data_IF_974105246728
#
_entry.id   IF_974105246728
#
_cell.length_a   1.000
_cell.length_b   1.000
_cell.length_c   1.000
_cell.angle_alpha   90.00
_cell.angle_beta   90.00
_cell.angle_gamma   90.00
#
_symmetry.space_group_name_H-M   'P 1'
#
loop_
_entity.id
_entity.type
_entity.pdbx_description
1 polymer ?
#
# COMPACT_ATOMS: atom_id res chain seq x y z
N UNK A 1 13.16 9.49 23.00
CA UNK A 1 12.53 8.37 22.10
C UNK A 1 12.78 8.76 20.66
N UNK A 2 14.02 7.99 19.86
CA UNK A 2 14.38 8.16 18.77
C UNK A 2 12.89 7.81 17.39
N UNK A 3 12.57 8.71 16.97
CA UNK A 3 11.25 8.21 16.06
C UNK A 3 11.85 7.60 15.13
N UNK A 4 11.71 6.72 14.76
CA UNK A 4 12.09 5.86 13.60
C UNK A 4 11.40 6.31 12.29
N UNK A 5 12.15 6.82 11.66
CA UNK A 5 12.02 8.21 10.56
C UNK A 5 11.08 7.66 9.89
N UNK A 6 10.89 6.21 9.43
CA UNK A 6 10.02 5.59 7.77
C UNK A 6 8.67 4.81 8.90
N UNK A 7 8.88 4.76 10.13
CA UNK A 7 7.77 4.10 10.73
C UNK A 7 6.17 4.03 10.44
N UNK A 8 5.90 5.48 10.03
CA UNK A 8 4.36 5.55 9.31
C UNK A 8 4.45 5.07 7.86
N UNK A 9 5.91 5.16 6.64
CA UNK A 9 5.71 4.56 5.63
C UNK A 9 5.81 3.08 5.55
N UNK A 10 6.44 2.53 6.09
CA UNK A 10 6.64 1.16 6.91
C UNK A 10 5.43 0.64 7.09
N UNK A 11 4.73 1.53 8.16
CA UNK A 11 2.72 0.91 8.20
C UNK A 11 2.24 1.36 7.27
N UNK A 12 2.44 1.71 6.44
CA UNK A 12 1.40 2.17 4.97
C UNK A 12 1.82 1.05 4.25
N UNK A 13 3.25 0.73 4.05
CA UNK A 13 3.19 -0.67 2.95
C UNK A 13 2.80 -1.76 3.79
N UNK A 14 3.01 -1.85 5.35
CA UNK A 14 2.24 -3.18 5.54
C UNK A 14 0.96 -3.38 5.57
N UNK A 15 -0.16 -2.12 5.71
CA UNK A 15 -1.00 -2.55 5.93
C UNK A 15 -1.68 -2.13 4.14
N UNK A 16 -1.20 -1.75 3.42
CA UNK A 16 -1.35 -2.07 1.86
C UNK A 16 -1.73 -3.41 1.42
N UNK A 17 -0.50 -3.99 2.43
CA UNK A 17 -0.38 -5.73 1.95
C UNK A 17 -1.43 -6.32 2.46
N UNK A 18 -1.40 -6.05 4.15
CA UNK A 18 -2.79 -6.86 4.78
C UNK A 18 -3.97 -6.00 4.28
N UNK A 19 -4.38 -5.16 3.53
CA UNK A 19 -5.77 -5.03 2.88
C UNK A 19 -6.19 -5.80 1.87
N UNK A 20 -4.88 -6.02 1.09
CA UNK A 20 -4.93 -6.87 -0.19
C UNK A 20 -5.11 -8.34 0.24
N UNK A 21 -4.85 -8.55 1.61
CA UNK A 21 -4.58 -10.05 1.55
C UNK A 21 -5.75 -10.45 2.73
N UNK A 22 -7.02 -9.06 2.71
CA UNK A 22 -8.47 -10.06 3.24
C UNK A 22 -7.85 -9.72 5.45
N UNK A 23 -6.42 -8.82 5.46
CA UNK A 23 -5.61 -9.11 6.90
C UNK A 23 -6.51 -7.08 7.23
N UNK A 24 -6.59 -6.94 8.75
CA UNK A 24 -6.96 -6.11 8.78
C UNK A 24 -5.54 -5.37 9.74
N UNK A 25 -4.89 -4.09 9.70
CA UNK A 25 -3.98 -3.59 10.28
C UNK A 25 -4.29 -2.43 11.30
N UNK A 26 -4.07 -2.32 12.92
CA UNK A 26 -4.15 -1.27 13.81
C UNK A 26 -2.92 -0.99 13.75
N UNK A 27 -3.33 0.74 13.94
CA UNK A 27 -1.47 1.37 14.52
C UNK A 27 -1.92 2.00 15.82
N UNK A 28 -1.28 1.14 16.59
CA UNK A 28 -0.53 2.22 18.19
C UNK A 28 0.32 3.13 18.32
N UNK A 29 -0.21 4.77 17.63
CA UNK A 29 0.62 5.79 18.17
C UNK A 29 1.54 5.61 18.90
N UNK A 30 0.69 5.60 20.26
CA UNK A 30 1.59 5.88 21.34
C UNK A 30 2.84 5.09 21.63
N UNK A 31 2.76 3.67 21.14
CA UNK A 31 3.38 2.70 21.56
C UNK A 31 4.19 2.29 19.94
N UNK A 32 4.21 3.07 18.77
CA UNK A 32 4.69 2.88 17.62
C UNK A 32 4.49 1.58 16.88
N UNK A 33 3.72 0.94 17.88
CA UNK A 33 3.32 -0.76 17.11
C UNK A 33 2.43 -0.81 16.12
N UNK A 34 2.01 -1.82 14.87
CA UNK A 34 0.89 -1.96 14.21
C UNK A 34 0.80 -3.35 15.35
N UNK A 35 -0.41 -3.85 14.92
CA UNK A 35 -1.07 -5.23 14.91
C UNK A 35 -1.83 -5.50 14.37
N UNK A 36 -1.61 -6.66 13.61
CA UNK A 36 -1.96 -7.53 11.92
C UNK A 36 -3.26 -8.35 12.92
N UNK A 37 -4.59 -8.53 12.34
CA UNK A 37 -5.51 -9.32 12.41
C UNK A 37 -5.93 -9.84 11.22
N UNK A 38 -6.19 -11.10 11.01
CA UNK A 38 -6.66 -11.87 9.50
C UNK A 38 -6.93 -13.24 10.35
N UNK A 39 -7.00 -14.57 9.25
CA UNK A 39 -6.75 -15.58 9.57
C UNK A 39 -5.36 -15.83 9.76
N UNK A 40 -4.75 -17.55 10.07
CA UNK A 40 -3.61 -17.71 10.02
C UNK A 40 -2.96 -17.80 9.17
N UNK A 41 -3.50 -18.08 7.59
CA UNK A 41 -2.65 -18.01 6.23
C UNK A 41 -3.00 -16.93 5.93
N UNK A 42 -3.68 -15.90 6.05
CA UNK A 42 -3.17 -14.23 5.36
C UNK A 42 -2.40 -14.18 6.32
N UNK A 43 -2.30 -14.27 7.45
CA UNK A 43 -1.26 -13.35 8.31
C UNK A 43 0.50 -14.28 7.81
N UNK A 44 -0.02 -15.06 7.56
CA UNK A 44 1.94 -16.13 7.07
C UNK A 44 2.13 -15.18 5.55
N UNK A 45 1.18 -14.95 4.96
CA UNK A 45 0.94 -14.57 3.33
C UNK A 45 1.55 -12.91 3.43
N UNK A 46 0.84 -12.25 4.73
CA UNK A 46 1.27 -10.56 4.83
C UNK A 46 2.31 -10.26 4.95
N UNK A 47 3.24 -11.50 6.02
CA UNK A 47 4.64 -11.46 7.05
C UNK A 47 5.60 -11.56 5.67
N UNK A 48 5.28 -12.72 5.03
CA UNK A 48 5.72 -13.40 4.07
C UNK A 48 6.21 -11.98 2.88
N UNK A 49 4.87 -11.34 2.03
CA UNK A 49 5.01 -10.20 1.13
C UNK A 49 5.43 -9.15 2.19
N UNK A 50 5.03 -9.04 2.93
CA UNK A 50 5.93 -7.48 3.67
C UNK A 50 7.19 -7.26 3.64
N UNK A 51 7.68 -8.49 4.37
CA UNK A 51 9.48 -9.07 4.39
C UNK A 51 10.26 -8.77 3.16
N UNK A 52 9.74 -9.63 2.18
CA UNK A 52 9.90 -9.71 1.15
C UNK A 52 10.01 -7.72 0.42
N UNK A 53 8.93 -7.16 0.64
CA UNK A 53 8.46 -6.18 0.03
C UNK A 53 9.61 -4.65 1.04
N UNK A 54 10.12 -5.29 1.92
CA UNK A 54 10.78 -4.52 3.04
C UNK A 54 12.54 -4.22 2.04
N UNK A 55 12.55 -5.34 1.64
CA UNK A 55 14.13 -5.94 0.93
C UNK A 55 14.22 -4.90 -0.09
N UNK A 56 12.66 -5.28 -1.15
CA UNK A 56 12.80 -4.46 -2.28
C UNK A 56 12.97 -3.09 -2.42
N UNK A 57 11.83 -2.51 -1.34
CA UNK A 57 12.62 -1.18 -1.31
C UNK A 57 13.69 -0.63 -0.97
N UNK A 58 14.35 -1.12 -0.02
CA UNK A 58 16.25 -0.84 0.42
C UNK A 58 16.54 -0.72 -1.29
N UNK A 59 16.58 -2.13 -1.41
CA UNK A 59 17.57 -2.30 -3.26
C UNK A 59 16.97 -1.45 -4.17
N UNK A 60 15.05 -0.67 -4.30
CA UNK A 60 14.78 -0.11 -5.00
C UNK A 60 15.53 1.53 -4.63
N UNK A 61 15.57 2.08 -3.22
CA UNK A 61 16.16 3.08 -2.95
C UNK A 61 17.62 2.96 -2.91
N UNK A 62 18.46 2.39 -3.12
CA UNK A 62 19.76 2.13 -3.50
C UNK A 62 20.13 2.26 -4.67
N UNK A 63 19.68 2.05 -5.47
CA UNK A 63 19.44 1.79 -7.04
C UNK A 63 19.45 3.34 -7.52
N UNK A 64 18.40 4.37 -6.89
CA UNK A 64 17.81 5.85 -7.12
C UNK A 64 18.79 6.49 -6.14
N UNK A 65 19.88 5.91 -5.53
CA UNK A 65 20.70 6.63 -4.11
C UNK A 65 21.87 7.49 -4.93
N UNK A 66 21.95 7.50 -6.24
CA UNK A 66 22.97 8.12 -6.66
C UNK A 66 23.69 9.30 -6.89
N UNK A 67 22.61 9.96 -6.62
CA UNK A 67 22.59 11.64 -6.43
C UNK A 67 22.59 12.10 -5.15
N UNK A 68 22.85 13.33 -4.51
CA UNK A 68 22.69 13.89 -3.48
C UNK A 68 21.46 14.45 -2.77
N UNK A 69 20.39 14.95 -3.89
CA UNK A 69 19.20 14.76 -3.63
C UNK A 69 18.43 13.51 -2.91
N UNK A 70 18.84 12.14 -3.64
CA UNK A 70 18.15 11.01 -3.62
C UNK A 70 18.32 10.58 -2.09
N UNK A 71 19.81 10.79 -1.83
CA UNK A 71 20.19 10.46 -0.37
C UNK A 71 19.31 11.35 0.88
N UNK A 72 18.50 12.28 1.05
CA UNK A 72 18.23 13.52 1.61
C UNK A 72 16.91 12.29 2.66
N UNK A 73 16.41 12.59 3.71
CA UNK A 73 15.39 11.39 4.13
C UNK A 73 14.06 12.24 4.18
N UNK A 74 13.95 13.09 3.17
CA UNK A 74 13.08 12.86 2.85
C UNK A 74 12.15 13.20 1.67
N UNK A 75 13.42 12.37 0.75
CA UNK A 75 13.24 11.96 -0.32
C UNK A 75 12.83 10.40 -0.09
N UNK A 76 13.68 9.71 0.87
CA UNK A 76 13.55 8.18 1.19
C UNK A 76 12.38 8.01 1.72
N UNK A 77 11.63 9.36 2.44
CA UNK A 77 10.57 9.00 3.38
C UNK A 77 9.22 9.41 2.42
N UNK A 78 9.54 10.31 1.41
CA UNK A 78 8.35 10.17 0.20
C UNK A 78 8.50 8.82 -1.21
N UNK A 79 9.66 8.46 -1.18
CA UNK A 79 9.95 7.28 -1.92
C UNK A 79 9.08 6.21 -1.47
N UNK A 80 9.30 5.96 -0.24
CA UNK A 80 8.24 4.70 0.59
C UNK A 80 7.04 4.96 0.81
N UNK A 81 6.66 5.93 0.86
CA UNK A 81 5.20 6.15 0.47
C UNK A 81 4.13 6.17 -0.81
N UNK A 82 5.25 6.39 -1.80
CA UNK A 82 5.19 6.26 -3.06
C UNK A 82 5.17 4.43 -3.69
N UNK A 83 6.00 3.91 -3.33
CA UNK A 83 6.13 2.61 -2.99
C UNK A 83 4.97 1.87 -3.02
N UNK A 84 4.89 2.19 -1.26
CA UNK A 84 3.78 1.51 -0.68
C UNK A 84 2.43 1.71 -1.35
N UNK A 85 1.98 2.93 -1.79
CA UNK A 85 0.97 3.03 -2.80
C UNK A 85 0.79 2.51 -4.01
N UNK A 86 2.22 2.41 -4.92
CA UNK A 86 1.78 1.38 -6.11
C UNK A 86 2.31 0.25 -5.48
N UNK A 87 2.49 -0.40 -4.98
CA UNK A 87 2.23 -1.60 -4.60
C UNK A 87 0.93 -2.64 -4.12
N UNK A 88 0.25 -1.51 -3.12
CA UNK A 88 -0.88 -1.68 -3.11
C UNK A 88 -1.84 -1.79 -4.33
N UNK A 89 -1.67 -0.97 -5.33
CA UNK A 89 -2.35 -0.86 -6.71
C UNK A 89 -2.42 -2.26 -7.07
N UNK A 90 -1.02 -3.04 -7.40
CA UNK A 90 -0.67 -3.95 -7.67
C UNK A 90 -1.26 -4.97 -7.26
N UNK A 91 -0.81 -4.98 -6.17
CA UNK A 91 -1.57 -6.08 -5.22
C UNK A 91 -3.48 -6.16 -4.80
N UNK A 92 -4.07 -4.89 -5.52
CA UNK A 92 -5.23 -5.06 -5.23
C UNK A 92 -5.85 -5.57 -6.97
N UNK A 93 -5.08 -4.76 -8.00
CA UNK A 93 -5.56 -5.66 -9.46
C UNK A 93 -5.15 -7.18 -9.56
N UNK A 94 -4.11 -7.67 -8.82
CA UNK A 94 -3.88 -8.68 -8.53
C UNK A 94 -4.80 -10.00 -8.20
N UNK A 95 -5.06 -9.44 -7.10
CA UNK A 95 -6.38 -9.71 -6.36
C UNK A 95 -7.68 -10.06 -7.23
N UNK A 96 -7.93 -8.81 -8.07
CA UNK A 96 -9.06 -8.54 -8.90
C UNK A 96 -9.37 -9.85 -9.72
N UNK A 97 -7.95 -9.81 -10.06
CA UNK A 97 -7.69 -11.18 -11.44
C UNK A 97 -7.52 -12.37 -11.00
N UNK A 98 -7.10 -12.56 -9.69
CA UNK A 98 -7.35 -13.77 -9.18
C UNK A 98 -8.29 -14.30 -9.38
N UNK A 99 -9.62 -13.47 -8.21
CA UNK A 99 -10.98 -13.83 -8.09
C UNK A 99 -11.85 -13.62 -9.54
N UNK A 100 -11.57 -12.74 -10.62
CA UNK A 100 -11.94 -13.26 -11.82
C UNK A 100 -11.63 -14.80 -12.56
N UNK A 101 -10.26 -14.94 -12.77
CA UNK A 101 -10.40 -16.49 -12.94
C UNK A 101 -10.50 -17.28 -11.93
N UNK A 102 -10.59 -18.01 -10.58
CA UNK A 102 -10.97 -19.01 -10.10
C UNK A 102 -12.95 -18.69 -10.22
N UNK A 103 -13.36 -17.50 -10.59
CA UNK A 103 -14.79 -17.48 -10.90
C UNK A 103 -15.07 -18.49 -11.99
N UNK A 104 -13.92 -17.79 -13.37
CA UNK A 104 -14.07 -18.69 -14.79
C UNK A 104 -13.97 -20.12 -14.34
N UNK A 105 -13.06 -20.54 -13.40
CA UNK A 105 -12.59 -21.73 -13.04
C UNK A 105 -13.34 -22.70 -12.43
N UNK A 106 -14.01 -21.89 -11.47
CA UNK A 106 -15.04 -22.87 -10.40
C UNK A 106 -16.22 -22.16 -10.29
N UNK A 107 -16.85 -21.26 -11.00
CA UNK A 107 -17.98 -20.60 -10.76
C UNK A 107 -17.84 -19.77 -10.15
N UNK A 108 -19.20 -19.13 -9.85
CA UNK A 108 -19.24 -18.03 -8.49
C UNK A 108 -19.76 -17.80 -7.27
N UNK A 109 -19.50 -19.23 -7.02
CA UNK A 109 -19.86 -19.88 -5.98
C UNK A 109 -18.10 -20.11 -4.57
N UNK A 110 -17.28 -19.32 -5.34
CA UNK A 110 -16.24 -18.87 -4.45
C UNK A 110 -16.02 -17.73 -4.17
N UNK A 111 -16.78 -16.29 -4.48
CA UNK A 111 -17.26 -15.31 -4.22
C UNK A 111 -17.87 -15.07 -2.82
N UNK A 112 -18.76 -15.96 -2.42
CA UNK A 112 -18.96 -15.13 -1.17
C UNK A 112 -18.26 -16.20 -0.26
N UNK A 113 -17.10 -17.16 -0.47
CA UNK A 113 -16.67 -17.40 0.34
C UNK A 113 -15.34 -16.43 1.21
N UNK A 114 -14.90 -16.09 0.19
CA UNK A 114 -14.01 -14.68 -0.11
C UNK A 114 -14.75 -13.57 0.69
N UNK A 115 -15.67 -13.10 0.29
CA UNK A 115 -16.33 -12.35 1.24
C UNK A 115 -16.96 -12.76 2.56
N UNK A 116 -17.23 -13.86 2.78
CA UNK A 116 -17.43 -14.49 4.22
C UNK A 116 -16.35 -14.30 5.03
N UNK A 117 -15.04 -14.72 5.04
CA UNK A 117 -13.53 -14.27 5.44
C UNK A 117 -13.30 -13.20 5.71
N UNK A 118 -13.29 -11.95 4.68
CA UNK A 118 -13.03 -10.53 5.55
C UNK A 118 -13.95 -10.23 6.05
N UNK A 119 -15.59 -10.45 6.13
CA UNK A 119 -16.63 -10.26 7.10
C UNK A 119 -16.15 -10.67 8.46
N UNK A 120 -15.81 -12.02 8.44
CA UNK A 120 -15.43 -12.43 9.90
C UNK A 120 -14.28 -11.82 10.19
N UNK A 121 -13.45 -11.22 9.96
CA UNK A 121 -12.49 -10.52 10.45
C UNK A 121 -12.75 -9.29 10.86
N UNK A 122 -13.44 -8.63 9.87
CA UNK A 122 -14.15 -7.20 10.23
C UNK A 122 -15.18 -7.65 11.38
N UNK A 123 -15.73 -8.08 11.99
CA UNK A 123 -16.81 -8.03 12.87
C UNK A 123 -15.34 -8.61 14.48
N UNK A 124 -14.93 -9.67 14.03
CA UNK A 124 -13.94 -9.58 15.24
C UNK A 124 -13.00 -8.48 15.62
N UNK A 125 -12.15 -7.67 14.80
CA UNK A 125 -11.81 -6.10 14.77
C UNK A 125 -12.47 -5.02 14.76
N UNK A 126 -14.29 -4.93 14.84
CA UNK A 126 -15.21 -4.13 15.40
C UNK A 126 -15.36 -4.15 16.66
N UNK A 127 -15.43 -5.57 17.15
CA UNK A 127 -15.56 -5.98 18.65
C UNK A 127 -14.28 -5.96 19.95
N UNK A 128 -12.95 -6.27 19.31
CA UNK A 128 -12.20 -6.27 19.73
C UNK A 128 -11.42 -4.75 20.38
N UNK A 129 -12.01 -3.88 19.10
CA UNK A 129 -11.51 -2.57 18.93
C UNK A 129 -12.47 -1.42 18.93
N UNK A 130 -13.69 -1.57 19.41
CA UNK A 130 -14.98 -0.59 19.00
C UNK A 130 -14.19 1.23 19.10
N UNK A 131 -13.48 1.60 19.67
CA UNK A 131 -12.74 3.08 19.87
C UNK A 131 -11.82 3.26 18.73
N UNK A 132 -11.22 2.50 17.71
CA UNK A 132 -10.54 2.80 16.80
C UNK A 132 -10.70 3.95 15.47
N UNK A 133 -9.86 4.93 15.33
CA UNK A 133 -10.38 6.33 14.51
C UNK A 133 -9.32 5.42 13.04
N UNK A 134 -9.96 5.71 11.71
CA UNK A 134 -9.73 5.10 10.40
C UNK A 134 -8.39 6.48 10.38
N UNK A 135 -6.98 6.30 9.90
CA UNK A 135 -6.38 6.77 9.30
C UNK A 135 -6.51 7.23 7.73
N UNK A 136 -6.79 8.13 7.31
CA UNK A 136 -7.29 8.45 5.73
C UNK A 136 -5.37 8.89 5.45
N UNK A 137 -4.58 8.16 4.75
CA UNK A 137 -3.82 8.36 4.34
C UNK A 137 -4.08 9.90 2.88
N UNK A 138 -3.65 10.31 2.67
CA UNK A 138 -3.74 11.62 2.06
C UNK A 138 -3.93 11.44 0.42
N UNK A 139 -3.84 10.16 0.20
CA UNK A 139 -3.94 9.73 -1.85
C UNK A 139 -5.97 9.01 -1.70
N UNK A 140 -6.04 8.61 -0.83
CA UNK A 140 -7.76 8.74 -0.30
C UNK A 140 -8.78 10.00 -0.63
N UNK A 141 -8.02 11.01 0.17
CA UNK A 141 -8.71 12.36 -0.01
C UNK A 141 -8.22 13.02 -1.25
N UNK A 142 -7.49 12.44 -2.22
CA UNK A 142 -7.29 12.63 -4.08
C UNK A 142 -8.54 12.06 -4.80
N UNK A 143 -8.80 11.57 -3.62
CA UNK A 143 -10.07 10.38 -4.48
C UNK A 143 -11.84 11.06 -4.08
N UNK A 144 -11.96 11.82 -3.44
CA UNK A 144 -13.21 12.18 -3.09
C UNK A 144 -13.15 13.48 -2.71
N UNK A 145 -13.49 14.11 -3.79
CA UNK A 145 -13.81 15.85 -3.94
C UNK A 145 -13.73 16.30 -3.04
N UNK A 146 -12.88 17.26 -2.52
CA UNK A 146 -13.11 18.40 -1.73
C UNK A 146 -12.33 19.84 -2.05
N UNK A 147 -12.60 20.66 -2.32
CA UNK A 147 -11.38 21.76 -2.32
C UNK A 147 -10.85 21.90 -0.90
N UNK A 148 -9.80 22.09 -1.11
CA UNK A 148 -8.60 22.08 -0.87
C UNK A 148 -7.50 23.88 -0.71
N UNK A 149 -8.10 24.89 0.04
CA UNK A 149 -7.21 26.31 -0.20
C UNK A 149 -5.87 25.32 0.57
N UNK A 150 -4.52 25.90 -0.39
CA UNK A 150 -3.05 25.58 0.32
C UNK A 150 -3.09 26.33 1.05
N UNK A 151 -2.27 25.72 2.31
CA UNK A 151 -1.63 26.81 2.89
C UNK A 151 -0.32 27.48 2.35
N UNK A 152 -0.16 28.92 2.97
CA UNK A 152 0.46 30.02 2.69
C UNK A 152 1.84 29.73 1.40
N UNK A 153 2.68 28.95 2.21
CA UNK A 153 3.72 28.77 1.26
C UNK A 153 4.19 26.92 1.11
N UNK A 154 2.73 26.64 0.23
CA UNK A 154 3.35 25.30 -0.46
C UNK A 154 4.22 25.53 -1.84
N UNK A 155 5.29 25.07 -1.57
CA UNK A 155 5.74 25.21 -3.31
C UNK A 155 4.96 24.28 -4.09
N UNK A 156 4.37 25.91 -5.32
CA UNK A 156 3.99 25.05 -6.13
C UNK A 156 4.61 24.33 -7.56
N UNK A 157 4.01 22.91 -7.67
CA UNK A 157 4.53 22.18 -8.48
C UNK A 157 3.63 22.16 -9.98
N UNK A 158 4.15 22.45 -10.84
CA UNK A 158 2.56 22.66 -11.74
C UNK A 158 2.03 21.85 -12.71
N UNK A 159 0.67 21.75 -12.15
CA UNK A 159 -0.39 20.99 -12.28
C UNK A 159 -1.09 21.52 -13.92
N UNK A 160 -0.71 20.79 -14.74
CA UNK A 160 -1.68 20.49 -16.30
C UNK A 160 -0.33 19.93 -17.57
N UNK A 161 -0.19 18.79 -17.06
CA UNK A 161 0.28 18.19 -18.61
C UNK A 161 -0.56 16.68 -18.46
N UNK A 162 -1.78 17.05 -19.83
CA UNK A 162 -2.18 15.55 -20.12
C UNK A 162 -1.20 14.35 -20.53
N UNK A 163 -0.71 13.88 -20.17
CA UNK A 163 -0.08 12.55 -20.42
C UNK A 163 -0.88 11.01 -20.55
N UNK A 164 -0.90 11.16 -21.92
CA UNK A 164 -1.35 10.08 -22.74
C UNK A 164 -0.77 8.47 -22.10
N UNK A 165 -1.96 7.48 -21.43
CA UNK A 165 -2.07 6.12 -20.79
C UNK A 165 -0.81 5.27 -21.76
N UNK A 166 0.37 5.43 -21.82
CA UNK A 166 1.14 5.03 -22.53
C UNK A 166 3.06 5.18 -22.49
N UNK A 167 2.80 5.73 -21.53
CA UNK A 167 5.44 5.77 -21.54
C UNK A 167 5.17 6.03 -20.22
N UNK A 168 5.13 4.39 -19.51
CA UNK A 168 5.93 4.59 -18.16
C UNK A 168 6.90 3.27 -18.00
N UNK A 169 6.81 2.55 -19.11
CA UNK A 169 7.98 1.98 -19.61
C UNK A 169 9.12 1.78 -20.91
N UNK A 170 10.35 1.93 -20.88
CA UNK A 170 10.83 1.90 -21.93
C UNK A 170 10.50 0.75 -22.36
N UNK A 171 9.67 0.60 -23.51
CA UNK A 171 10.00 -0.29 -24.66
C UNK A 171 11.06 -0.50 -25.48
N UNK A 172 12.19 -0.90 -24.84
CA UNK A 172 13.28 -1.49 -25.37
C UNK A 172 14.36 -2.50 -25.14
N UNK A 173 14.02 -3.64 -24.91
CA UNK A 173 15.05 -4.86 -25.10
C UNK A 173 14.16 -6.12 -25.98
N UNK A 174 14.28 -6.09 -27.42
CA UNK A 174 14.07 -6.98 -28.46
C UNK A 174 15.84 -7.96 -28.28
N UNK A 175 16.16 -9.40 -27.82
CA UNK A 175 16.52 -9.54 -28.41
C UNK A 175 16.55 -10.75 -29.01
N UNK A 176 16.55 -11.04 -30.64
CA UNK A 176 16.22 -12.24 -31.18
C UNK A 176 17.90 -12.48 -31.46
N UNK A 177 18.34 -13.55 -31.29
CA UNK A 177 20.06 -14.35 -31.81
C UNK A 177 20.16 -15.29 -30.70
#
# INVERSE_FOLDING_TARGET
MVSNPYSKAKLLLLHSVCQANGARTLWKKKYLLATVMGLPVDLDLCELLYTSLLVQSARALDEVGESSTSRTRSFRHAFLIAYAHRVGERLQEARTRATAAATQQHGSALVPIMATRSDAVDRVYAARYPSTKTIESAATMLRGGLQAVPPPNAPTLPVGANVSTNQIWPRSARYIG
#
